data_IF_247960701658
#
_entry.id   IF_247960701658
#
_cell.length_a   1.000
_cell.length_b   1.000
_cell.length_c   1.000
_cell.angle_alpha   90.00
_cell.angle_beta   90.00
_cell.angle_gamma   90.00
#
_symmetry.space_group_name_H-M   'P 1'
#
loop_
_entity.id
_entity.type
_entity.pdbx_description
1 polymer ?
#
# COMPACT_ATOMS: atom_id res chain seq x y z
N UNK A 1 -8.32 -3.83 -12.36
CA UNK A 1 -8.77 -5.09 -12.10
C UNK A 1 -8.19 -5.24 -11.03
N UNK A 2 -9.26 -6.10 -10.17
CA UNK A 2 -9.68 -6.37 -8.85
C UNK A 2 -8.72 -7.48 -8.43
N UNK A 3 -8.37 -7.01 -7.57
CA UNK A 3 -6.77 -7.46 -6.12
C UNK A 3 -7.39 -7.58 -4.73
N UNK A 4 -6.53 -8.48 -4.39
CA UNK A 4 -7.02 -8.49 -2.64
C UNK A 4 -6.10 -7.36 -2.15
N UNK A 5 -6.26 -6.15 -1.90
CA UNK A 5 -5.56 -5.39 -0.59
C UNK A 5 -5.38 -5.89 0.39
N UNK A 6 -4.30 -5.48 1.28
CA UNK A 6 -3.77 -6.72 2.38
C UNK A 6 -3.07 -5.53 3.56
N UNK A 7 -2.96 -5.45 4.71
CA UNK A 7 -2.10 -4.71 5.21
C UNK A 7 -1.19 -5.59 6.20
N UNK A 8 0.08 -4.92 5.92
CA UNK A 8 1.23 -5.44 6.45
C UNK A 8 2.22 -4.53 7.36
N UNK A 9 2.94 -5.21 8.45
CA UNK A 9 3.69 -4.74 9.40
C UNK A 9 5.06 -5.37 8.71
N UNK A 10 6.20 -3.91 8.42
CA UNK A 10 7.37 -4.79 7.99
C UNK A 10 8.06 -3.79 8.79
N UNK A 11 9.34 -4.82 9.66
CA UNK A 11 9.80 -3.93 10.05
C UNK A 11 10.52 -1.97 10.04
N UNK A 12 11.16 -2.26 8.85
CA UNK A 12 11.35 -1.04 7.90
C UNK A 12 10.28 0.19 7.97
N UNK A 13 9.23 0.13 7.73
CA UNK A 13 8.52 0.73 8.04
C UNK A 13 7.65 1.32 8.80
N UNK A 14 7.63 0.49 10.10
CA UNK A 14 7.36 0.63 11.43
C UNK A 14 8.51 1.26 12.26
N UNK A 15 9.98 1.11 11.50
CA UNK A 15 10.69 2.03 12.42
C UNK A 15 11.12 3.40 11.42
N UNK A 16 10.64 3.22 9.87
CA UNK A 16 10.36 4.33 9.66
C UNK A 16 9.65 5.67 10.18
N UNK A 17 8.39 4.88 10.58
CA UNK A 17 7.30 5.58 11.10
C UNK A 17 7.84 6.25 12.49
N UNK A 18 8.43 5.83 12.82
CA UNK A 18 8.84 6.54 14.18
C UNK A 18 9.95 7.12 14.05
N UNK A 19 10.96 6.95 13.44
CA UNK A 19 12.06 7.97 12.92
C UNK A 19 11.98 9.69 12.31
N UNK A 20 10.69 9.28 11.62
CA UNK A 20 10.25 10.38 10.44
C UNK A 20 9.97 11.42 11.88
N UNK A 21 9.75 11.25 13.24
CA UNK A 21 9.38 12.39 14.14
C UNK A 21 8.07 13.10 13.36
N UNK A 22 6.75 12.57 12.38
CA UNK A 22 5.96 13.22 12.27
C UNK A 22 6.28 14.43 11.13
N UNK A 23 7.82 14.38 10.32
CA UNK A 23 7.81 15.44 8.80
C UNK A 23 6.78 14.24 7.71
N UNK A 24 5.49 15.45 7.07
CA UNK A 24 4.86 14.74 6.35
C UNK A 24 5.06 13.77 5.43
N UNK A 25 6.52 14.69 4.54
CA UNK A 25 7.30 14.25 3.62
C UNK A 25 7.71 12.89 3.86
N UNK A 26 8.33 12.66 4.80
CA UNK A 26 8.90 11.69 5.31
C UNK A 26 8.25 10.17 5.46
N UNK A 27 7.50 10.34 5.98
CA UNK A 27 6.25 9.83 6.29
C UNK A 27 5.35 9.21 4.63
N UNK A 28 5.18 9.99 4.32
CA UNK A 28 4.66 9.59 2.92
C UNK A 28 5.43 8.79 1.44
N UNK A 29 6.54 9.57 1.87
CA UNK A 29 8.06 8.60 1.06
C UNK A 29 7.55 7.21 1.18
N UNK A 30 7.49 7.00 2.90
CA UNK A 30 8.25 5.61 3.56
C UNK A 30 6.49 4.68 3.77
N UNK A 31 5.50 5.58 3.82
CA UNK A 31 4.26 4.88 4.21
C UNK A 31 3.55 5.12 2.92
N UNK A 32 3.45 5.89 1.77
CA UNK A 32 2.41 5.44 0.91
C UNK A 32 2.40 4.85 0.17
N UNK A 33 2.73 3.93 0.27
CA UNK A 33 3.30 2.72 -0.95
C UNK A 33 2.24 1.13 -1.10
N UNK A 34 2.38 0.91 -2.29
CA UNK A 34 1.73 0.06 -2.98
C UNK A 34 2.59 -1.38 -3.46
N UNK A 35 2.80 -2.36 -2.71
CA UNK A 35 3.82 -3.70 -2.69
C UNK A 35 3.08 -4.47 -3.77
N UNK A 36 3.62 -4.48 -5.33
CA UNK A 36 2.95 -5.61 -5.97
C UNK A 36 3.94 -6.35 -6.18
N UNK A 37 3.21 -7.69 -7.03
CA UNK A 37 4.05 -8.71 -7.78
C UNK A 37 4.67 -8.26 -9.40
N UNK A 38 5.74 -8.55 -9.55
CA UNK A 38 6.56 -7.86 -10.56
C UNK A 38 5.71 -8.19 -11.57
N UNK A 39 4.87 -9.72 -11.95
CA UNK A 39 4.23 -9.69 -13.16
C UNK A 39 2.92 -9.16 -13.44
N UNK A 40 2.19 -8.84 -12.04
CA UNK A 40 1.03 -7.62 -12.15
C UNK A 40 1.50 -6.35 -12.44
N UNK A 41 2.55 -6.04 -11.81
CA UNK A 41 2.69 -4.69 -12.25
C UNK A 41 3.35 -4.29 -13.66
N UNK A 42 3.47 -5.43 -14.32
CA UNK A 42 3.94 -5.60 -15.63
C UNK A 42 2.35 -5.49 -16.53
N UNK A 43 1.52 -6.74 -15.69
CA UNK A 43 -0.10 -6.71 -16.64
C UNK A 43 -0.73 -5.40 -16.43
N UNK A 44 -0.15 -4.38 -15.60
CA UNK A 44 -1.04 -3.24 -15.27
C UNK A 44 -0.14 -2.15 -15.97
N UNK A 45 0.50 -2.24 -16.51
CA UNK A 45 1.50 -1.27 -17.73
C UNK A 45 1.92 -0.37 -16.59
N UNK A 46 2.44 -0.61 -15.27
CA UNK A 46 3.28 0.52 -14.51
C UNK A 46 4.49 0.37 -14.76
N UNK A 47 4.98 1.86 -14.63
CA UNK A 47 6.39 2.10 -14.26
C UNK A 47 6.79 3.04 -13.10
N UNK A 48 8.10 2.58 -12.72
CA UNK A 48 8.95 2.42 -11.59
C UNK A 48 8.74 4.28 -11.32
N UNK A 49 8.06 4.69 -10.37
CA UNK A 49 7.24 6.21 -9.83
C UNK A 49 5.88 6.65 -10.35
N UNK A 50 4.96 5.70 -11.02
CA UNK A 50 3.38 5.36 -10.94
C UNK A 50 2.69 5.57 -9.45
N UNK A 51 1.62 6.46 -8.82
CA UNK A 51 0.54 6.37 -8.57
C UNK A 51 0.08 5.63 -8.76
N UNK A 52 -0.56 4.46 -7.85
CA UNK A 52 -1.59 3.93 -8.36
C UNK A 52 -2.79 4.43 -7.36
N UNK A 53 -4.23 4.62 -8.05
CA UNK A 53 -5.31 4.97 -7.37
C UNK A 53 -6.14 3.28 -6.69
N UNK A 54 -5.91 2.85 -5.39
CA UNK A 54 -6.99 2.33 -5.05
C UNK A 54 -8.05 2.50 -4.46
N UNK A 55 -9.09 1.65 -4.71
CA UNK A 55 -10.71 2.25 -4.36
C UNK A 55 -11.72 0.77 -3.92
N UNK A 56 -12.02 1.29 -3.24
CA UNK A 56 -13.35 0.23 -2.69
C UNK A 56 -14.29 0.67 -2.52
N UNK A 57 -15.27 -0.16 -1.08
CA UNK A 57 -16.97 0.25 -0.99
C UNK A 57 -16.11 1.48 0.41
N UNK A 58 -15.60 1.11 1.00
CA UNK A 58 -15.29 2.01 2.27
C UNK A 58 -14.11 3.55 2.27
N UNK A 59 -13.04 3.65 0.50
CA UNK A 59 -12.97 4.80 0.37
C UNK A 59 -11.99 4.39 -0.71
N UNK A 60 -11.10 5.60 -1.11
CA UNK A 60 -10.39 5.75 -2.06
C UNK A 60 -8.87 5.79 -1.46
N UNK A 61 -7.90 5.57 -2.52
CA UNK A 61 -6.18 6.24 -1.94
C UNK A 61 -5.14 6.47 -2.74
N UNK A 62 -4.29 7.07 -2.91
CA UNK A 62 -3.58 7.09 -3.73
C UNK A 62 -2.09 7.02 -2.95
N UNK A 63 -1.37 5.92 -3.50
CA UNK A 63 -0.07 5.20 -3.05
C UNK A 63 1.03 5.01 -4.31
N UNK A 64 2.49 5.23 -3.86
CA UNK A 64 3.21 4.92 -4.94
C UNK A 64 3.29 3.43 -5.01
N UNK A 65 3.20 2.70 -6.27
CA UNK A 65 3.15 1.90 -6.47
C UNK A 65 4.94 1.10 -6.73
N UNK A 66 5.35 0.03 -5.83
CA UNK A 66 7.02 -0.82 -5.91
C UNK A 66 6.33 -1.79 -6.53
N UNK A 67 7.79 -2.54 -6.91
CA UNK A 67 7.92 -3.96 -7.44
C UNK A 67 8.05 -4.51 -5.74
N UNK A 68 7.53 -5.85 -5.46
CA UNK A 68 7.94 -6.65 -4.16
C UNK A 68 8.21 -7.98 -4.68
N UNK A 69 9.15 -8.98 -4.72
CA UNK A 69 9.06 -10.10 -5.35
C UNK A 69 8.64 -11.05 -4.52
N UNK A 70 7.94 -11.10 -3.00
CA UNK A 70 7.69 -11.99 -2.07
C UNK A 70 6.19 -11.48 -2.22
N UNK A 71 5.50 -10.39 -2.69
CA UNK A 71 4.01 -10.63 -2.67
C UNK A 71 3.56 -11.46 -3.73
N UNK A 72 2.35 -11.99 -3.02
CA UNK A 72 1.99 -13.26 -4.18
C UNK A 72 1.06 -12.70 -5.62
N UNK A 73 0.77 -13.02 -6.75
CA UNK A 73 0.48 -12.19 -7.95
C UNK A 73 -1.16 -11.96 -7.14
N UNK A 74 -1.90 -11.37 -7.44
CA UNK A 74 -3.03 -10.75 -7.55
C UNK A 74 -3.35 -10.26 -6.29
N UNK A 75 -2.18 -9.44 -5.34
CA UNK A 75 -2.56 -9.17 -4.10
C UNK A 75 -1.65 -7.64 -3.95
N UNK A 76 -2.38 -7.01 -3.46
CA UNK A 76 -1.25 -5.17 -3.13
C UNK A 76 -0.88 -5.52 -1.12
N UNK A 77 -0.10 -5.19 -0.91
CA UNK A 77 0.35 -5.18 0.19
C UNK A 77 0.87 -3.65 0.58
N UNK A 78 -0.40 -2.90 1.33
CA UNK A 78 0.00 -1.65 2.17
C UNK A 78 0.93 -1.92 3.58
N UNK A 79 1.81 -1.03 3.84
CA UNK A 79 2.26 -0.95 5.11
C UNK A 79 1.29 -0.23 6.03
N UNK A 80 0.59 -0.94 7.13
CA UNK A 80 0.05 -0.24 8.44
C UNK A 80 -0.04 1.18 8.48
N UNK A 81 -0.64 2.34 8.21
CA UNK A 81 -0.59 3.26 7.90
C UNK A 81 -1.80 4.64 7.36
N UNK A 82 -1.76 5.47 7.76
CA UNK A 82 -2.86 6.25 7.36
C UNK A 82 -3.43 6.35 5.97
N UNK A 83 -2.56 6.05 5.16
CA UNK A 83 -2.69 5.33 3.46
C UNK A 83 -3.52 4.48 3.60
N UNK A 84 -3.51 3.13 4.40
CA UNK A 84 -3.82 2.03 4.14
C UNK A 84 -5.55 2.15 4.68
N UNK A 85 -5.52 3.31 6.17
CA UNK A 85 -6.67 2.81 6.51
C UNK A 85 -7.47 3.71 5.67
N UNK A 86 -7.59 4.43 4.87
CA UNK A 86 -8.32 5.31 3.88
C UNK A 86 -9.14 3.61 3.01
N UNK A 87 -8.80 2.78 2.57
CA UNK A 87 -9.63 1.90 2.20
C UNK A 87 -9.36 0.27 3.14
N UNK A 88 -9.34 0.81 4.59
CA UNK A 88 -9.75 -0.55 5.35
C UNK A 88 -11.22 -0.19 6.09
N UNK A 89 -12.08 -0.85 5.89
CA UNK A 89 -13.26 -1.04 7.05
C UNK A 89 -14.16 -2.05 7.62
N UNK A 90 -14.76 -1.49 8.63
CA UNK A 90 -15.72 -2.33 9.83
C UNK A 90 -16.24 -3.68 8.58
N UNK A 91 -16.07 -4.85 8.70
CA UNK A 91 -17.90 -5.61 8.45
C UNK A 91 -17.94 -6.52 9.31
N UNK A 92 -18.96 -6.69 9.79
CA UNK A 92 -19.58 -8.20 10.43
C UNK A 92 -18.80 -7.94 11.64
N UNK A 93 -18.63 -6.69 12.27
CA UNK A 93 -17.84 -6.80 13.16
C UNK A 93 -16.40 -7.28 13.65
N UNK A 94 -16.22 -7.23 12.48
CA UNK A 94 -14.22 -7.72 12.34
C UNK A 94 -13.56 -6.38 11.03
N UNK A 95 -12.52 -6.24 11.36
CA UNK A 95 -11.45 -4.98 10.38
C UNK A 95 -11.16 -6.09 9.35
#
# INVERSE_FOLDING_TARGET
>A
MEMLANTVRIIDYDQAREYALGDEDSLKQKLALGMINPEDFKKLNLTSNLNIKLSNKYGQVIVKAIQEKNVPSGIVLLPVSIWANQITGFENNRL
#
